data_IF_949977561153
#
_entry.id   IF_949977561153
#
_cell.length_a   1.000
_cell.length_b   1.000
_cell.length_c   1.000
_cell.angle_alpha   90.00
_cell.angle_beta   90.00
_cell.angle_gamma   90.00
#
_symmetry.space_group_name_H-M   'P 1'
#
loop_
_entity.id
_entity.type
_entity.pdbx_description
1 polymer ?
#
# COMPACT_ATOMS: atom_id res chain seq x y z
N UNK A 1 8.87 -8.41 29.30
CA UNK A 1 8.32 -7.99 28.03
C UNK A 1 7.38 -8.94 27.82
N UNK A 2 6.54 -8.45 26.76
CA UNK A 2 5.68 -9.27 26.39
C UNK A 2 5.53 -9.69 24.69
N UNK A 3 5.37 -10.85 24.27
CA UNK A 3 6.04 -11.21 22.78
C UNK A 3 4.43 -11.53 22.35
N UNK A 4 4.30 -10.90 21.09
CA UNK A 4 2.88 -10.87 20.79
C UNK A 4 3.51 -11.51 18.99
N UNK A 5 1.89 -11.91 18.19
CA UNK A 5 2.14 -12.38 17.28
C UNK A 5 1.28 -11.50 15.99
N UNK A 6 1.46 -10.91 15.77
CA UNK A 6 0.07 -10.44 14.54
C UNK A 6 0.17 -10.98 13.41
N UNK A 7 -0.81 -11.51 12.68
CA UNK A 7 -0.91 -11.79 11.45
C UNK A 7 -1.96 -10.86 10.91
N UNK A 8 -1.46 -10.47 9.56
CA UNK A 8 -2.05 -9.28 8.69
C UNK A 8 -2.60 -10.16 7.30
N UNK A 9 -4.10 -10.03 6.98
CA UNK A 9 -4.08 -10.58 5.57
C UNK A 9 -4.64 -9.38 4.85
N UNK A 10 -4.31 -9.56 3.48
CA UNK A 10 -3.92 -8.50 2.54
C UNK A 10 -4.51 -9.16 1.26
N UNK A 11 -6.00 -9.29 0.92
CA UNK A 11 -6.02 -10.40 0.00
C UNK A 11 -5.40 -11.63 0.30
N UNK A 12 -4.88 -12.10 -0.40
CA UNK A 12 -4.25 -13.69 -0.73
C UNK A 12 -2.53 -13.85 0.37
N UNK A 13 -2.15 -12.05 0.33
CA UNK A 13 -1.03 -12.38 0.99
C UNK A 13 -1.11 -12.42 2.93
N UNK A 14 -0.31 -13.54 3.60
CA UNK A 14 -0.18 -12.96 4.66
C UNK A 14 0.97 -12.47 4.93
N UNK A 15 1.41 -11.69 5.99
CA UNK A 15 2.14 -11.24 6.70
C UNK A 15 2.35 -12.05 8.02
N UNK A 16 3.13 -11.97 8.93
CA UNK A 16 3.59 -12.11 10.66
C UNK A 16 4.39 -12.16 10.60
N UNK A 17 3.92 -11.33 11.93
CA UNK A 17 4.72 -10.36 12.28
C UNK A 17 4.86 -11.02 14.08
N UNK A 18 6.26 -11.58 14.97
CA UNK A 18 6.67 -11.83 16.26
C UNK A 18 7.43 -10.24 16.51
N UNK A 19 6.80 -10.19 17.70
CA UNK A 19 7.74 -8.51 18.05
C UNK A 19 6.93 -8.17 19.81
N UNK A 20 8.20 -7.93 20.44
CA UNK A 20 8.29 -7.97 22.21
C UNK A 20 7.63 -6.43 22.14
N UNK A 21 6.87 -6.00 23.27
CA UNK A 21 6.69 -5.19 23.70
C UNK A 21 6.61 -4.69 25.36
N UNK A 22 6.73 -4.03 26.11
CA UNK A 22 6.81 -3.58 27.33
C UNK A 22 4.87 -3.08 27.81
N UNK A 23 4.47 -2.44 26.83
CA UNK A 23 2.85 -2.84 26.88
C UNK A 23 1.96 -3.65 26.61
N UNK A 24 1.19 -4.30 27.86
CA UNK A 24 0.10 -5.39 27.58
C UNK A 24 -1.17 -4.75 26.87
N UNK A 25 -1.11 -5.84 25.62
CA UNK A 25 -2.52 -5.70 24.98
C UNK A 25 -3.46 -5.44 25.71
N UNK A 26 -4.73 -4.70 25.67
CA UNK A 26 -5.73 -4.32 25.72
C UNK A 26 -6.03 -3.88 27.04
N UNK A 27 -4.65 -3.03 27.46
CA UNK A 27 -5.01 -2.06 28.43
C UNK A 27 -4.43 -0.49 28.14
N UNK A 28 -5.35 0.32 28.38
CA UNK A 28 -5.40 1.61 28.45
C UNK A 28 -4.23 2.27 29.41
N UNK A 29 -3.30 3.02 28.36
CA UNK A 29 -2.25 3.26 29.17
C UNK A 29 -2.02 4.87 29.12
N UNK A 30 -3.32 5.78 28.55
CA UNK A 30 -3.49 7.06 28.41
C UNK A 30 -2.86 7.68 27.21
N UNK A 31 -3.16 8.48 27.18
CA UNK A 31 -2.47 9.54 25.77
C UNK A 31 -1.50 9.44 25.55
N UNK A 32 -1.26 9.26 24.12
CA UNK A 32 0.14 9.30 23.49
C UNK A 32 1.06 10.78 24.38
N UNK A 33 2.00 9.98 25.37
CA UNK A 33 3.26 10.99 25.18
C UNK A 33 4.02 11.49 23.85
N UNK A 34 4.38 12.67 23.55
CA UNK A 34 5.35 13.09 22.44
C UNK A 34 6.10 12.20 22.83
N UNK A 35 7.35 11.12 21.34
CA UNK A 35 7.92 10.40 21.73
C UNK A 35 9.01 11.20 21.14
N UNK A 36 9.78 11.99 22.19
CA UNK A 36 10.71 13.11 21.47
C UNK A 36 12.70 12.06 21.89
N UNK A 37 12.43 10.76 21.80
CA UNK A 37 13.17 9.74 21.77
C UNK A 37 14.30 9.55 20.32
N UNK A 38 13.33 10.10 19.34
CA UNK A 38 13.73 9.49 17.71
C UNK A 38 14.56 10.73 17.16
N UNK A 39 15.39 11.00 16.69
CA UNK A 39 15.79 11.86 15.27
C UNK A 39 14.67 11.95 14.45
N UNK A 40 14.64 13.28 13.84
CA UNK A 40 13.82 13.47 12.61
C UNK A 40 13.42 12.83 11.76
N UNK A 41 15.15 12.58 11.19
CA UNK A 41 15.45 11.53 10.37
C UNK A 41 15.05 10.16 10.29
N UNK A 42 15.30 9.51 11.73
CA UNK A 42 15.01 8.22 11.82
C UNK A 42 13.90 7.93 11.83
N UNK A 43 12.48 9.23 12.25
CA UNK A 43 11.12 9.47 12.21
C UNK A 43 10.91 9.28 10.58
N UNK A 44 11.34 9.91 9.63
CA UNK A 44 11.06 10.32 8.78
C UNK A 44 11.11 8.73 7.96
N UNK A 45 12.82 7.77 7.76
CA UNK A 45 12.73 6.27 7.57
C UNK A 45 11.81 5.62 8.20
N UNK A 46 11.24 5.60 9.41
CA UNK A 46 10.26 4.62 9.92
C UNK A 46 8.99 5.00 9.38
N UNK A 47 8.34 6.14 9.61
CA UNK A 47 7.06 6.62 8.23
C UNK A 47 6.91 6.21 7.16
N UNK A 48 8.04 6.72 6.40
CA UNK A 48 8.70 6.01 5.34
C UNK A 48 8.38 4.76 4.49
N UNK A 49 8.64 3.87 5.71
CA UNK A 49 8.65 2.22 5.65
C UNK A 49 7.06 1.47 5.98
N UNK A 50 6.67 2.54 6.99
CA UNK A 50 5.31 2.38 7.46
C UNK A 50 4.02 2.71 6.29
N UNK A 51 4.48 3.95 5.23
CA UNK A 51 3.67 4.39 3.98
C UNK A 51 3.68 2.98 3.07
N UNK A 52 4.96 2.52 2.74
CA UNK A 52 5.02 1.62 1.67
C UNK A 52 4.20 0.14 2.35
N UNK A 53 4.55 -0.37 3.43
CA UNK A 53 4.03 -1.26 4.21
C UNK A 53 2.14 -1.34 3.84
N UNK A 54 1.72 -0.10 4.13
CA UNK A 54 0.25 0.48 4.30
C UNK A 54 -0.09 0.27 2.85
N UNK A 55 0.71 0.92 1.93
CA UNK A 55 0.40 0.69 0.58
C UNK A 55 0.23 -0.37 -0.03
N UNK A 56 1.40 -1.37 0.13
CA UNK A 56 1.55 -2.81 -0.30
C UNK A 56 -0.10 -3.12 0.00
N UNK A 57 -0.23 -3.30 1.14
CA UNK A 57 -0.93 -3.72 1.95
C UNK A 57 -2.47 -3.71 1.30
N UNK A 58 -2.84 -2.41 1.33
CA UNK A 58 -4.37 -1.97 0.17
C UNK A 58 -4.42 -2.44 -1.15
N UNK A 59 -3.12 -2.72 -1.89
CA UNK A 59 -3.38 -2.76 -3.39
C UNK A 59 -3.57 -4.20 -3.10
N UNK A 60 -2.40 -5.08 -2.53
CA UNK A 60 -3.23 -6.60 -2.57
C UNK A 60 -4.55 -6.81 -1.73
N UNK A 61 -4.64 -5.96 -1.06
CA UNK A 61 -6.35 -6.33 -0.76
C UNK A 61 -7.21 -6.07 -1.57
N UNK A 62 -7.07 -5.19 -2.80
CA UNK A 62 -8.13 -4.72 -3.26
C UNK A 62 -7.70 -5.17 -4.96
N UNK A 63 -6.81 -5.43 -5.32
CA UNK A 63 -6.36 -5.36 -6.84
C UNK A 63 -5.34 -6.98 -6.98
N UNK A 64 -5.32 -7.46 -8.31
CA UNK A 64 -4.11 -9.25 -8.37
C UNK A 64 -3.60 -8.68 -9.63
N UNK A 65 -3.50 -9.53 -10.01
CA UNK A 65 -2.61 -10.01 -11.43
C UNK A 65 -3.48 -9.69 -12.28
N UNK A 66 -2.93 -8.92 -13.48
CA UNK A 66 -4.42 -8.66 -14.74
C UNK A 66 -4.56 -7.60 -14.68
N UNK A 67 -5.18 -6.90 -13.57
CA UNK A 67 -5.38 -5.33 -13.12
C UNK A 67 -4.38 -4.55 -14.43
N UNK A 68 -4.86 -2.86 -13.84
CA UNK A 68 -3.78 -1.86 -14.25
C UNK A 68 -3.37 -0.95 -13.50
N UNK A 69 -2.18 -0.61 -13.77
CA UNK A 69 -1.54 0.97 -13.37
C UNK A 69 -2.08 1.41 -14.53
N UNK A 70 -2.21 2.49 -14.49
CA UNK A 70 -2.40 3.33 -15.54
C UNK A 70 -1.90 5.01 -15.20
N UNK A 71 -1.80 5.80 -16.47
CA UNK A 71 -1.28 7.07 -15.94
C UNK A 71 -2.19 7.36 -17.20
N UNK A 72 -2.39 8.90 -16.93
CA UNK A 72 -3.92 9.24 -17.67
C UNK A 72 -3.09 10.90 -17.87
N UNK A 73 -2.69 11.89 -19.02
CA UNK A 73 -2.12 12.70 -18.79
C UNK A 73 -2.99 14.32 -19.34
N UNK A 74 -2.82 15.01 -18.65
CA UNK A 74 -3.50 16.27 -20.01
C UNK A 74 -2.55 16.82 -20.34
N UNK A 75 -2.98 17.80 -21.66
CA UNK A 75 -1.93 18.38 -22.66
C UNK A 75 -1.30 19.54 -21.92
N UNK A 76 -0.26 19.77 -22.59
CA UNK A 76 0.72 20.45 -21.72
C UNK A 76 0.48 21.61 -21.51
N UNK A 77 0.90 22.72 -20.21
CA UNK A 77 0.05 23.58 -19.80
C UNK A 77 -1.23 24.20 -20.08
N UNK A 78 -2.14 22.79 -19.97
CA UNK A 78 -3.79 22.83 -19.77
C UNK A 78 -4.13 23.10 -18.52
N UNK A 79 -3.50 23.37 -17.36
CA UNK A 79 -3.38 23.69 -15.90
C UNK A 79 -2.00 23.84 -15.59
N UNK A 80 -2.31 25.17 -14.80
CA UNK A 80 -1.60 26.13 -14.05
C UNK A 80 -0.83 25.44 -12.39
N UNK A 81 -2.67 25.17 -12.22
CA UNK A 81 -2.23 24.71 -10.67
C UNK A 81 -2.64 22.88 -10.88
N UNK A 82 -1.93 22.37 -9.49
CA UNK A 82 -2.47 21.20 -8.92
C UNK A 82 -4.05 20.86 -8.67
N UNK A 83 -4.37 22.36 -8.10
CA UNK A 83 -5.79 22.67 -7.82
C UNK A 83 -7.26 22.51 -8.78
N UNK A 84 -6.15 22.99 -10.14
CA UNK A 84 -7.30 23.08 -11.45
C UNK A 84 -7.22 21.26 -12.05
N UNK A 85 -6.40 20.52 -12.22
CA UNK A 85 -6.08 19.66 -12.58
C UNK A 85 -7.24 18.23 -11.53
N UNK A 86 -6.76 18.57 -9.99
CA UNK A 86 -7.40 17.96 -9.64
C UNK A 86 -9.20 18.15 -9.72
N UNK A 87 -9.84 18.90 -9.98
CA UNK A 87 -11.25 19.32 -10.31
C UNK A 87 -11.57 18.64 -11.82
N UNK A 88 -10.53 18.72 -12.42
CA UNK A 88 -10.94 17.81 -13.75
C UNK A 88 -10.53 16.51 -13.13
N UNK A 89 -9.87 15.85 -12.67
CA UNK A 89 -10.03 14.26 -12.42
C UNK A 89 -10.92 14.24 -11.75
N UNK A 90 -11.58 14.76 -10.52
CA UNK A 90 -13.16 14.94 -9.61
C UNK A 90 -13.97 14.91 -10.77
N UNK A 91 -14.09 15.59 -12.05
CA UNK A 91 -15.21 15.10 -12.51
C UNK A 91 -15.44 14.07 -13.27
N UNK A 92 -13.89 13.73 -13.56
CA UNK A 92 -13.47 12.66 -14.65
C UNK A 92 -14.22 10.94 -13.98
N UNK A 93 -14.17 10.94 -12.42
CA UNK A 93 -13.82 9.84 -11.42
C UNK A 93 -15.71 9.95 -11.18
N UNK A 94 -16.65 11.19 -11.20
CA UNK A 94 -17.77 11.48 -11.25
C UNK A 94 -18.87 11.08 -12.48
N UNK A 95 -18.11 11.08 -13.96
CA UNK A 95 -18.08 10.56 -14.84
C UNK A 95 -18.54 9.08 -15.27
N UNK A 96 -17.32 8.30 -14.48
CA UNK A 96 -17.09 7.21 -14.35
C UNK A 96 -17.89 6.56 -13.27
N UNK A 97 -18.23 6.97 -12.18
CA UNK A 97 -18.91 6.20 -11.63
C UNK A 97 -20.67 6.17 -11.75
N UNK A 98 -20.97 7.76 -12.84
CA UNK A 98 -22.34 7.69 -12.92
C UNK A 98 -22.92 6.59 -13.78
N UNK A 99 -21.69 6.18 -14.62
CA UNK A 99 -22.42 5.29 -15.92
C UNK A 99 -21.85 3.68 -15.01
N UNK A 100 -20.82 3.27 -14.16
CA UNK A 100 -21.53 2.44 -13.68
C UNK A 100 -22.65 2.18 -13.27
N UNK A 101 -22.91 3.30 -12.13
CA UNK A 101 -24.39 3.45 -11.42
C UNK A 101 -25.67 2.84 -12.54
N UNK A 102 -25.61 3.26 -13.68
CA UNK A 102 -26.47 3.40 -14.69
C UNK A 102 -26.40 1.71 -15.46
N UNK A 103 -25.21 1.03 -14.95
CA UNK A 103 -25.04 -0.48 -15.85
C UNK A 103 -24.60 -1.32 -14.57
N UNK A 104 -26.03 -0.77 -13.33
CA UNK A 104 -25.89 -1.33 -12.07
C UNK A 104 -24.62 -2.17 -11.57
N UNK A 105 -23.84 -1.48 -11.48
CA UNK A 105 -22.18 -1.84 -11.26
C UNK A 105 -22.01 -1.25 -10.02
N UNK A 106 -21.05 -1.50 -8.72
CA UNK A 106 -20.72 -0.62 -7.67
C UNK A 106 -19.18 0.07 -8.00
N UNK A 107 -19.52 1.26 -7.31
CA UNK A 107 -18.38 2.58 -7.53
C UNK A 107 -17.17 1.87 -7.64
N UNK A 108 -16.47 2.33 -8.56
CA UNK A 108 -15.06 2.13 -8.95
C UNK A 108 -14.21 2.35 -7.81
N UNK A 109 -13.34 0.91 -7.36
CA UNK A 109 -12.40 0.74 -6.62
C UNK A 109 -10.98 1.43 -7.37
N UNK A 110 -10.47 2.33 -6.49
CA UNK A 110 -9.05 2.49 -7.17
C UNK A 110 -7.96 3.40 -6.16
N UNK A 111 -6.77 3.50 -6.38
CA UNK A 111 -5.74 4.01 -5.43
C UNK A 111 -5.34 4.90 -6.89
N UNK A 112 -5.20 6.60 -6.59
CA UNK A 112 -4.79 7.64 -7.44
C UNK A 112 -3.98 8.40 -6.52
N UNK A 113 -2.43 9.23 -7.65
CA UNK A 113 -2.34 9.96 -6.94
C UNK A 113 -1.98 11.14 -8.16
N UNK A 114 -1.96 12.32 -8.17
CA UNK A 114 -1.41 13.33 -9.13
C UNK A 114 -0.11 13.69 -9.23
N UNK A 115 0.65 13.87 -10.67
CA UNK A 115 2.19 14.39 -10.62
C UNK A 115 2.36 14.93 -11.31
N UNK A 116 2.68 16.04 -10.84
CA UNK A 116 3.39 17.17 -12.52
C UNK A 116 4.68 16.66 -12.71
N UNK A 117 5.08 17.08 -13.92
CA UNK A 117 6.17 16.64 -14.63
C UNK A 117 6.75 17.74 -13.93
N UNK A 118 8.26 17.65 -14.32
CA UNK A 118 9.54 18.72 -13.82
C UNK A 118 9.24 20.00 -14.60
N UNK A 119 8.91 20.25 -15.15
CA UNK A 119 8.37 21.66 -16.05
C UNK A 119 7.40 22.69 -15.13
N UNK A 120 6.55 21.59 -14.36
CA UNK A 120 5.88 21.90 -13.23
C UNK A 120 4.30 22.56 -14.28
N UNK A 121 4.40 21.96 -15.49
CA UNK A 121 2.68 22.41 -16.60
C UNK A 121 2.35 21.11 -17.09
N UNK A 122 3.43 19.56 -16.74
CA UNK A 122 2.70 18.85 -17.22
C UNK A 122 1.88 17.58 -16.16
N UNK A 123 0.90 18.20 -16.12
CA UNK A 123 0.15 17.36 -15.18
C UNK A 123 -0.85 16.00 -15.55
N UNK A 124 -0.39 14.94 -14.90
CA UNK A 124 -0.91 13.49 -14.73
C UNK A 124 -1.73 12.81 -13.61
N UNK A 125 -2.56 12.05 -13.43
CA UNK A 125 -2.74 11.19 -12.20
C UNK A 125 -2.18 9.68 -13.22
N UNK A 126 -1.66 9.01 -12.02
CA UNK A 126 -1.49 7.67 -12.26
C UNK A 126 -2.41 6.98 -11.20
N UNK A 127 -3.08 6.08 -11.77
CA UNK A 127 -4.30 5.24 -11.00
C UNK A 127 -4.18 3.84 -11.21
N UNK A 128 -4.45 3.08 -10.29
CA UNK A 128 -5.10 1.72 -10.12
C UNK A 128 -6.13 1.29 -9.95
N UNK A 129 -6.42 -0.16 -11.01
CA UNK A 129 -8.21 0.26 -11.10
C UNK A 129 -8.07 -1.86 -11.66
N UNK A 130 -8.90 -2.21 -11.52
CA UNK A 130 -9.34 -3.55 -12.06
C UNK A 130 -9.56 -3.31 -13.66
N UNK A 131 -9.12 -4.52 -14.13
CA UNK A 131 -9.40 -4.60 -15.88
C UNK A 131 -10.39 -5.02 -16.53
N UNK A 132 -11.51 -4.67 -15.47
CA UNK A 132 -12.86 -4.62 -16.07
C UNK A 132 -13.41 -3.09 -16.29
N UNK A 133 -12.34 -2.16 -15.86
CA UNK A 133 -12.76 -0.61 -15.68
C UNK A 133 -12.17 0.34 -16.61
N UNK A 134 -10.61 -0.96 -17.30
CA UNK A 134 -9.90 -0.14 -18.20
C UNK A 134 -10.22 0.73 -18.92
N UNK A 135 -11.25 0.48 -19.82
CA UNK A 135 -12.17 0.73 -21.07
C UNK A 135 -12.84 2.01 -20.69
N UNK A 136 -13.53 2.18 -19.78
CA UNK A 136 -14.38 2.95 -19.22
C UNK A 136 -14.13 3.89 -18.59
N UNK A 137 -12.56 3.78 -18.22
CA UNK A 137 -11.86 5.16 -17.73
C UNK A 137 -11.35 5.63 -19.16
N UNK A 138 -10.68 5.00 -19.30
CA UNK A 138 -10.34 5.34 -21.30
C UNK A 138 -11.27 6.12 -21.76
N UNK A 139 -12.45 5.88 -22.28
CA UNK A 139 -13.67 6.48 -22.80
C UNK A 139 -14.16 7.91 -21.82
N UNK A 140 -13.64 8.05 -20.78
CA UNK A 140 -14.19 8.90 -19.85
C UNK A 140 -13.25 10.07 -19.69
N UNK A 141 -11.89 9.57 -20.15
CA UNK A 141 -10.64 10.82 -20.23
C UNK A 141 -10.96 11.57 -21.25
N UNK A 142 -10.86 13.03 -20.51
CA UNK A 142 -11.35 14.38 -21.26
C UNK A 142 -10.72 14.41 -22.83
N UNK A 143 -9.11 13.41 -22.74
CA UNK A 143 -8.13 14.09 -24.11
C UNK A 143 -7.80 12.42 -24.34
N UNK A 144 -7.56 12.83 -25.78
CA UNK A 144 -7.63 11.31 -27.00
C UNK A 144 -5.82 11.02 -26.40
N UNK A 145 -5.29 11.99 -26.19
CA UNK A 145 -3.68 11.44 -25.85
C UNK A 145 -3.02 10.99 -24.46
N UNK A 146 -2.17 10.58 -24.26
CA UNK A 146 -1.72 10.95 -22.81
C UNK A 146 -1.94 9.54 -21.94
N UNK A 147 -2.93 8.99 -22.53
CA UNK A 147 -3.14 7.67 -21.80
C UNK A 147 -1.80 6.49 -21.79
N UNK A 148 -1.78 5.77 -20.80
CA UNK A 148 -0.57 4.57 -20.84
C UNK A 148 -1.36 3.79 -20.19
N UNK A 149 -1.21 2.13 -19.66
CA UNK A 149 -1.95 0.95 -19.28
C UNK A 149 -1.05 0.10 -19.30
N UNK A 150 -0.27 0.10 -17.70
CA UNK A 150 1.00 -1.03 -17.71
C UNK A 150 -0.22 -2.35 -16.73
N UNK A 151 -0.52 -3.56 -17.12
CA UNK A 151 -0.79 -4.67 -16.11
C UNK A 151 -0.28 -4.82 -14.90
N UNK A 152 -0.37 -5.27 -14.02
CA UNK A 152 -0.26 -5.85 -12.75
C UNK A 152 0.52 -6.59 -12.90
N UNK A 153 1.77 -7.09 -12.51
CA UNK A 153 2.11 -8.67 -12.00
C UNK A 153 2.60 -9.01 -10.53
N UNK A 154 1.71 -9.50 -9.91
CA UNK A 154 1.82 -9.96 -8.75
C UNK A 154 3.20 -10.73 -8.05
N UNK A 155 3.88 -10.46 -8.66
CA UNK A 155 5.67 -11.32 -8.62
C UNK A 155 6.08 -11.12 -7.49
N UNK A 156 5.90 -9.92 -7.19
CA UNK A 156 6.53 -9.24 -6.13
C UNK A 156 5.49 -8.58 -4.80
N UNK A 157 4.42 -9.18 -4.45
CA UNK A 157 3.56 -9.02 -3.84
C UNK A 157 3.18 -6.91 -3.68
N UNK A 158 3.78 -6.63 -5.17
CA UNK A 158 3.59 -5.21 -5.64
C UNK A 158 4.03 -4.19 -4.58
N UNK A 159 4.83 -5.07 -3.37
CA UNK A 159 6.11 -4.09 -2.58
C UNK A 159 6.79 -2.98 -3.69
N UNK A 160 7.41 -2.86 -5.05
CA UNK A 160 7.84 -2.31 -5.98
C UNK A 160 7.06 -1.28 -5.91
N UNK A 161 5.92 -1.31 -6.67
CA UNK A 161 5.16 -0.51 -6.97
C UNK A 161 4.35 0.02 -5.75
N UNK A 162 4.45 -0.37 -4.65
CA UNK A 162 3.91 0.71 -3.23
C UNK A 162 4.82 1.48 -3.35
N UNK A 163 6.35 0.79 -3.23
CA UNK A 163 7.50 1.73 -2.85
C UNK A 163 7.61 2.93 -4.29
N UNK A 164 7.31 2.47 -5.72
CA UNK A 164 7.21 3.68 -6.42
C UNK A 164 5.78 4.81 -5.99
N UNK A 165 4.73 4.41 -5.94
CA UNK A 165 3.62 5.32 -5.29
C UNK A 165 4.15 6.23 -3.99
N UNK A 166 4.58 5.56 -3.11
CA UNK A 166 5.08 6.06 -1.83
C UNK A 166 6.64 6.85 -2.08
N UNK A 167 7.23 7.18 -2.79
CA UNK A 167 8.50 7.52 -3.59
C UNK A 167 8.07 9.15 -3.23
N UNK A 168 7.60 9.91 -3.81
CA UNK A 168 7.24 11.51 -3.62
C UNK A 168 6.41 11.50 -2.16
N UNK A 169 5.88 10.85 -1.57
CA UNK A 169 5.23 11.20 -0.13
C UNK A 169 5.97 11.32 0.54
N UNK A 170 7.34 10.95 0.25
CA UNK A 170 8.63 10.96 1.23
C UNK A 170 9.96 11.52 1.19
N UNK A 171 10.10 12.24 0.04
CA UNK A 171 11.02 12.66 -0.13
C UNK A 171 11.18 14.52 -0.38
N UNK A 172 10.09 14.81 -0.25
CA UNK A 172 9.22 16.63 0.15
C UNK A 172 9.34 16.86 1.66
N UNK A 173 9.66 17.98 2.26
CA UNK A 173 9.79 18.31 3.64
C UNK A 173 8.00 18.41 4.16
N UNK A 174 7.25 19.03 3.36
CA UNK A 174 5.98 18.68 3.47
C UNK A 174 5.50 17.10 3.45
N UNK A 175 5.13 15.84 4.54
CA UNK A 175 4.36 15.09 4.48
C UNK A 175 3.14 15.34 4.30
N UNK A 176 2.40 16.64 4.67
CA UNK A 176 1.23 16.95 4.56
C UNK A 176 0.64 17.07 3.09
N UNK A 177 1.61 18.10 2.20
CA UNK A 177 1.45 18.50 1.12
C UNK A 177 1.40 16.87 0.16
N UNK A 178 2.48 15.98 0.44
CA UNK A 178 1.84 14.48 -0.25
C UNK A 178 0.72 13.77 0.12
N UNK A 179 0.51 13.78 1.19
CA UNK A 179 -0.58 13.10 1.57
C UNK A 179 -2.31 13.61 0.75
N UNK A 180 -1.72 14.83 0.62
CA UNK A 180 -2.82 15.52 -0.17
C UNK A 180 -3.19 15.25 -1.63
N UNK A 181 -1.91 14.93 -1.97
CA UNK A 181 -1.97 14.17 -3.53
C UNK A 181 -3.08 12.74 -4.23
N UNK A 182 -2.78 12.23 -2.78
CA UNK A 182 -3.22 10.48 -3.02
C UNK A 182 -4.80 10.56 -2.94
N UNK A 183 -5.15 9.69 -3.45
CA UNK A 183 -6.83 9.42 -3.69
C UNK A 183 -7.08 8.32 -3.47
N UNK A 184 -8.44 8.03 -3.17
CA UNK A 184 -8.37 6.88 -2.41
C UNK A 184 -9.60 6.33 -3.01
N UNK A 185 -10.45 5.30 -3.16
CA UNK A 185 -11.75 5.53 -3.41
C UNK A 185 -12.40 5.23 -1.83
N UNK A 186 -13.55 4.88 -1.21
CA UNK A 186 -14.37 4.57 0.21
C UNK A 186 -14.32 3.03 0.11
N UNK A 187 -14.47 2.48 -0.91
CA UNK A 187 -15.10 1.25 -1.22
C UNK A 187 -13.61 0.74 -0.94
N UNK A 188 -12.32 0.60 -0.55
CA UNK A 188 -11.38 -0.06 -0.63
C UNK A 188 -11.56 -1.08 0.53
N UNK A 189 -11.62 -2.45 0.37
CA UNK A 189 -11.10 -3.39 1.49
C UNK A 189 -9.80 -3.04 2.69
N UNK A 190 -10.11 -3.17 3.50
CA UNK A 190 -8.78 -2.49 4.61
C UNK A 190 -8.57 -4.52 4.56
N UNK A 191 -7.24 -3.79 4.77
CA UNK A 191 -6.26 -5.84 5.52
C UNK A 191 -6.84 -6.07 6.46
N UNK A 192 -7.13 -7.31 6.97
CA UNK A 192 -7.48 -7.78 8.22
C UNK A 192 -5.97 -7.64 9.30
N UNK A 193 -6.24 -7.61 10.22
CA UNK A 193 -5.30 -7.91 11.09
C UNK A 193 -5.59 -8.51 12.86
N UNK A 194 -4.81 -9.60 12.88
CA UNK A 194 -5.47 -10.19 14.31
C UNK A 194 -4.00 -10.11 15.28
N UNK A 195 -4.16 -10.24 16.41
CA UNK A 195 -2.83 -9.92 17.33
C UNK A 195 -3.25 -10.88 18.03
N UNK A 196 -2.30 -11.65 18.59
CA UNK A 196 -2.51 -12.66 20.08
C UNK A 196 -1.05 -12.66 20.58
N UNK A 197 -0.71 -12.97 21.96
CA UNK A 197 0.32 -13.39 22.79
C UNK A 197 0.80 -14.87 22.09
N UNK A 198 2.26 -14.24 22.00
CA UNK A 198 2.94 -16.11 21.44
C UNK A 198 3.04 -17.03 22.46
N UNK A 199 3.22 -17.86 21.28
CA UNK A 199 3.23 -19.50 22.53
C UNK A 199 4.67 -19.45 22.65
N UNK A 200 5.26 -20.04 24.36
CA UNK A 200 6.41 -19.87 24.27
C UNK A 200 7.20 -21.19 23.04
N UNK A 201 6.37 -22.31 22.55
CA UNK A 201 7.20 -23.35 21.63
C UNK A 201 7.37 -22.24 20.44
N UNK A 202 6.55 -21.54 20.01
CA UNK A 202 6.93 -20.32 18.69
C UNK A 202 7.92 -19.62 18.87
N UNK A 203 8.22 -18.48 20.24
CA UNK A 203 9.19 -18.05 20.74
C UNK A 203 10.50 -19.12 20.71
N UNK A 204 10.77 -19.67 21.15
CA UNK A 204 11.80 -20.83 21.01
C UNK A 204 12.35 -21.24 19.53
N UNK A 205 11.32 -21.38 19.25
CA UNK A 205 11.85 -21.92 17.58
C UNK A 205 12.64 -20.52 16.90
N UNK A 206 11.88 -19.55 17.02
CA UNK A 206 12.41 -18.10 16.58
C UNK A 206 13.96 -17.57 16.95
N UNK A 207 14.15 -17.62 18.45
CA UNK A 207 15.34 -17.56 18.77
C UNK A 207 16.50 -18.74 18.55
N UNK A 208 15.86 -19.58 18.26
CA UNK A 208 16.88 -20.67 17.37
C UNK A 208 17.15 -20.37 15.84
N UNK A 209 16.18 -19.67 15.65
CA UNK A 209 16.76 -19.17 13.80
C UNK A 209 15.87 -20.37 12.92
N UNK A 210 15.17 -21.02 13.88
CA UNK A 210 14.00 -21.70 13.14
C UNK A 210 12.90 -20.61 12.28
N UNK A 211 12.87 -20.96 10.65
CA UNK A 211 11.41 -20.44 10.20
C UNK A 211 10.35 -21.07 10.58
N UNK A 212 9.40 -20.19 10.80
CA UNK A 212 7.68 -20.60 10.70
C UNK A 212 7.19 -21.35 9.84
N UNK A 213 6.41 -22.26 9.48
CA UNK A 213 6.00 -22.63 8.71
C UNK A 213 4.74 -22.06 7.80
N UNK A 214 4.80 -22.14 6.76
CA UNK A 214 4.05 -21.36 6.14
C UNK A 214 2.69 -22.10 6.12
N UNK A 215 1.71 -20.66 5.86
CA UNK A 215 -0.06 -21.39 5.99
C UNK A 215 -0.12 -21.97 4.73
N UNK A 216 -0.96 -22.94 5.03
CA UNK A 216 -1.64 -24.22 4.02
C UNK A 216 -1.69 -23.30 2.40
N UNK A 217 -1.44 -23.86 1.43
CA UNK A 217 -1.51 -23.55 0.30
C UNK A 217 -0.20 -21.76 -0.12
N UNK A 218 0.12 -21.72 0.73
CA UNK A 218 1.11 -20.81 0.50
C UNK A 218 3.16 -21.04 0.53
N UNK A 219 3.77 -19.79 0.41
CA UNK A 219 4.88 -20.12 0.20
C UNK A 219 5.69 -18.93 1.15
N UNK A 220 6.68 -19.30 1.75
CA UNK A 220 7.35 -17.93 2.13
C UNK A 220 8.26 -16.99 0.96
N UNK A 221 8.12 -15.74 0.93
CA UNK A 221 9.20 -15.04 0.49
C UNK A 221 10.41 -14.89 1.12
N UNK A 222 11.57 -15.39 0.25
CA UNK A 222 12.80 -15.24 1.42
C UNK A 222 13.45 -14.05 1.16
N UNK A 223 13.07 -13.02 0.18
CA UNK A 223 13.43 -11.60 0.53
C UNK A 223 12.89 -10.48 1.10
N UNK A 224 11.83 -11.03 1.68
CA UNK A 224 10.70 -10.32 2.58
C UNK A 224 10.64 -11.03 4.17
N UNK A 225 11.47 -12.29 4.49
CA UNK A 225 12.44 -12.27 5.68
C UNK A 225 12.92 -11.43 6.08
N UNK A 226 12.99 -10.53 7.73
CA UNK A 226 13.55 -10.19 8.05
C UNK A 226 13.65 -10.39 9.64
N UNK A 227 14.99 -10.02 10.35
CA UNK A 227 14.91 -10.10 11.56
C UNK A 227 15.52 -8.85 12.19
N UNK A 228 15.04 -8.10 13.05
CA UNK A 228 15.57 -6.76 13.40
C UNK A 228 15.64 -6.58 15.19
N UNK A 229 15.96 -5.69 15.61
CA UNK A 229 15.39 -5.09 16.92
C UNK A 229 14.81 -3.76 16.84
N UNK A 230 14.17 -3.73 18.08
CA UNK A 230 13.38 -2.42 17.86
C UNK A 230 14.23 -1.77 18.92
N UNK A 231 13.76 -0.09 18.87
CA UNK A 231 14.69 0.55 19.42
C UNK A 231 14.82 0.41 21.28
N UNK A 232 13.49 -0.50 21.44
CA UNK A 232 13.45 -0.61 23.15
C UNK A 232 14.78 -2.28 23.38
N UNK A 233 14.97 -2.53 22.34
CA UNK A 233 16.15 -3.62 22.50
C UNK A 233 14.93 -5.23 22.02
N UNK A 234 13.92 -5.04 22.02
CA UNK A 234 13.01 -6.35 21.28
C UNK A 234 13.04 -6.51 20.28
N UNK A 235 13.50 -7.74 19.85
CA UNK A 235 13.43 -8.73 19.13
C UNK A 235 12.50 -8.43 18.04
N UNK A 236 12.31 -8.53 16.96
CA UNK A 236 11.54 -8.57 16.05
C UNK A 236 11.38 -9.26 14.67
N UNK A 237 10.50 -10.26 14.09
CA UNK A 237 10.67 -10.74 13.33
C UNK A 237 9.46 -10.88 12.31
N UNK A 238 9.85 -10.95 10.92
CA UNK A 238 8.75 -10.80 10.01
C UNK A 238 9.01 -11.74 9.21
N UNK A 239 7.72 -12.16 8.33
CA UNK A 239 7.86 -13.04 7.02
C UNK A 239 6.64 -12.54 6.40
N UNK A 240 6.68 -12.79 4.70
CA UNK A 240 5.74 -12.64 3.80
C UNK A 240 5.28 -13.93 3.47
N UNK A 241 4.04 -14.05 2.76
CA UNK A 241 3.48 -15.06 2.19
C UNK A 241 2.77 -14.93 1.14
N UNK A 242 2.99 -15.47 0.11
CA UNK A 242 2.07 -15.59 -1.11
C UNK A 242 1.44 -17.13 -1.61
N UNK A 243 0.36 -17.43 -1.90
CA UNK A 243 -0.31 -18.51 -2.49
C UNK A 243 0.83 -19.39 -3.45
N UNK A 244 0.77 -20.05 -3.58
CA UNK A 244 1.36 -21.73 -4.38
C UNK A 244 1.10 -20.97 -5.63
N UNK A 245 -0.21 -20.75 -6.05
CA UNK A 245 -0.92 -20.32 -7.37
C UNK A 245 0.09 -19.42 -8.01
N UNK A 246 0.70 -18.70 -7.16
CA UNK A 246 1.48 -17.43 -8.09
C UNK A 246 3.13 -17.31 -8.01
N UNK A 247 3.58 -18.88 -7.46
CA UNK A 247 4.62 -19.25 -7.58
C UNK A 247 4.90 -19.36 -9.05
N UNK A 248 6.38 -18.49 -9.76
CA UNK A 248 6.85 -19.29 -10.98
C UNK A 248 7.38 -20.36 -10.87
N UNK A 249 6.96 -20.87 -11.96
CA UNK A 249 7.38 -22.24 -12.71
C UNK A 249 8.63 -21.44 -13.14
N UNK A 250 9.97 -21.96 -12.72
CA UNK A 250 11.66 -22.13 -13.07
C UNK A 250 10.91 -23.09 -14.61
#
# INVERSE_FOLDING_TARGET
>A
MYTYKRTIKSGDMIEVEYYQSIRKIGKNYGGRKSNNSLSPAKMRKANKLRAVKHMQRLINANFVSGDFFCRFSAPYGTYETEEEFRKEVGKWLYRINYRLKKQGKGRLKYIAFIECGKSGKNWHIHIIVSKEDRELLSEQWPYENGQNFTPLYKNENFKKLAEYITKDLTGKEDVDAAQKRMMTSRNLTKPESVTRKAKRKEIRALERGEMIEAPEGHYLIEDDYSMNYSDIGGAKWYFCFLPITQRRKW
#
